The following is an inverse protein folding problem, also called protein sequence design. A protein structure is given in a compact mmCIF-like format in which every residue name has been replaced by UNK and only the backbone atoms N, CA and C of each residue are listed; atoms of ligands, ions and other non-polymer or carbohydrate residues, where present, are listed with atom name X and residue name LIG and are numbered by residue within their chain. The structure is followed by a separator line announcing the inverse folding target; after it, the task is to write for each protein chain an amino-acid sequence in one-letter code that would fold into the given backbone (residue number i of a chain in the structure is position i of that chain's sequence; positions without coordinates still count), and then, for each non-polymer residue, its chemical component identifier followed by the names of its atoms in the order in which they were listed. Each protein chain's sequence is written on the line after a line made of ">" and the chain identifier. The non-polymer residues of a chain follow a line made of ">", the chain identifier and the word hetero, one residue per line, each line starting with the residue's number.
data_IF_363743494516
#
_entry.id   IF_363743494516
#
_cell.length_a   1.000
_cell.length_b   1.000
_cell.length_c   1.000
_cell.angle_alpha   90.00
_cell.angle_beta   90.00
_cell.angle_gamma   90.00
#
_symmetry.space_group_name_H-M   'P 1'
#
loop_
_entity.id
_entity.type
_entity.pdbx_description
1 polymer ?
#
# COMPACT_ATOMS: atom_id res chain seq x y z
N UNK A 1 7.82 -2.30 -26.19
CA UNK A 1 7.36 -2.98 -24.78
C UNK A 1 6.31 -1.80 -24.58
N UNK A 2 5.16 -2.32 -23.37
CA UNK A 2 4.75 -1.00 -23.32
C UNK A 2 4.68 -1.01 -21.67
N UNK A 3 5.50 0.28 -21.75
CA UNK A 3 6.12 1.24 -20.45
C UNK A 3 5.00 1.31 -18.99
N UNK A 4 3.66 0.58 -19.20
CA UNK A 4 2.41 1.39 -18.46
C UNK A 4 2.70 0.15 -17.13
N UNK A 5 2.61 0.88 -16.13
CA UNK A 5 2.82 -0.10 -14.75
C UNK A 5 1.62 -0.75 -14.42
N UNK A 6 0.35 0.60 -14.23
CA UNK A 6 -0.99 0.24 -14.22
C UNK A 6 -2.01 1.01 -15.40
N UNK A 7 -2.84 -0.09 -15.95
CA UNK A 7 -3.71 0.16 -17.16
C UNK A 7 -5.12 0.08 -16.51
N UNK A 8 -6.03 0.76 -16.65
CA UNK A 8 -7.52 0.72 -16.44
C UNK A 8 -8.22 1.05 -17.70
N UNK A 9 -9.01 -0.28 -18.03
CA UNK A 9 -9.94 0.08 -19.09
C UNK A 9 -11.22 -0.35 -18.92
N UNK A 10 -11.95 0.87 -19.15
CA UNK A 10 -13.43 0.72 -19.22
C UNK A 10 -14.39 0.34 -17.57
N UNK A 11 -13.13 0.87 -16.75
CA UNK A 11 -13.56 0.66 -15.20
C UNK A 11 -15.17 1.21 -15.13
N UNK A 12 -16.04 0.24 -14.47
CA UNK A 12 -17.30 0.87 -14.14
C UNK A 12 -17.41 0.37 -12.59
N UNK A 13 -18.65 1.22 -11.84
CA UNK A 13 -19.33 0.62 -10.51
C UNK A 13 -20.90 1.06 -10.52
N UNK A 14 -21.67 0.24 -10.61
CA UNK A 14 -22.90 0.63 -9.86
C UNK A 14 -23.27 0.07 -8.74
N UNK A 15 -23.64 0.81 -7.85
CA UNK A 15 -24.31 0.63 -6.37
C UNK A 15 -25.91 0.98 -6.66
N UNK A 16 -26.56 -0.49 -6.78
CA UNK A 16 -27.96 -0.40 -6.86
C UNK A 16 -28.21 0.56 -7.89
N UNK A 17 -29.14 0.99 -8.02
CA UNK A 17 -29.63 2.12 -9.19
C UNK A 17 -28.59 3.15 -9.86
N UNK A 18 -27.86 3.49 -8.73
CA UNK A 18 -26.40 4.21 -8.96
C UNK A 18 -25.21 4.11 -9.20
N UNK A 19 -24.87 4.82 -10.32
CA UNK A 19 -23.32 4.65 -11.38
C UNK A 19 -22.57 5.52 -10.98
N UNK A 20 -21.58 5.35 -9.94
CA UNK A 20 -20.50 5.83 -9.32
C UNK A 20 -19.33 6.22 -10.12
N UNK A 21 -19.18 5.36 -10.71
CA UNK A 21 -18.16 5.38 -11.94
C UNK A 21 -18.55 4.26 -13.19
N UNK A 22 -18.21 5.35 -14.68
CA UNK A 22 -18.89 5.00 -15.59
C UNK A 22 -17.52 5.09 -16.73
N UNK A 23 -16.71 4.60 -16.97
CA UNK A 23 -16.21 3.82 -18.08
C UNK A 23 -14.65 4.57 -18.22
N UNK A 24 -14.33 4.45 -16.96
CA UNK A 24 -13.08 5.41 -16.75
C UNK A 24 -12.14 4.37 -17.78
N UNK A 25 -11.03 5.42 -18.40
CA UNK A 25 -9.75 4.49 -18.38
C UNK A 25 -8.38 5.70 -18.55
N UNK A 26 -7.38 4.77 -18.00
CA UNK A 26 -6.23 5.40 -18.15
C UNK A 26 -5.12 4.65 -17.74
N UNK A 27 -4.12 5.41 -17.75
CA UNK A 27 -2.85 4.33 -17.53
C UNK A 27 -1.62 4.94 -16.61
N UNK A 28 -0.98 4.99 -16.01
CA UNK A 28 0.68 5.19 -15.13
C UNK A 28 1.22 4.73 -15.53
N UNK A 29 2.44 5.26 -16.02
CA UNK A 29 3.95 4.63 -16.36
C UNK A 29 4.77 4.50 -14.93
N UNK A 30 6.18 3.65 -15.51
CA UNK A 30 7.27 3.70 -14.21
C UNK A 30 7.51 4.63 -14.30
N UNK A 31 7.49 5.07 -12.87
CA UNK A 31 8.32 6.42 -12.09
C UNK A 31 7.04 8.22 -12.88
N UNK A 32 6.03 7.83 -13.07
CA UNK A 32 5.24 9.06 -13.15
C UNK A 32 4.26 8.95 -11.87
N UNK A 33 4.45 10.11 -11.79
CA UNK A 33 3.20 10.90 -10.69
C UNK A 33 1.81 11.04 -11.13
N UNK A 34 0.95 10.28 -10.99
CA UNK A 34 -0.69 10.67 -11.44
C UNK A 34 -1.42 10.66 -10.66
N UNK A 35 -2.05 11.91 -11.09
CA UNK A 35 -3.05 12.89 -10.43
C UNK A 35 -4.65 12.56 -10.76
N UNK A 36 -5.79 11.98 -10.23
CA UNK A 36 -6.96 12.03 -10.36
C UNK A 36 -7.64 12.75 -9.87
N UNK A 37 -8.31 14.40 -10.62
CA UNK A 37 -8.94 15.16 -10.25
C UNK A 37 -10.33 15.66 -10.70
N UNK A 38 -11.20 16.05 -9.48
CA UNK A 38 -12.55 15.64 -9.65
C UNK A 38 -13.31 16.68 -8.57
N UNK A 39 -14.66 16.85 -8.34
CA UNK A 39 -15.21 17.52 -7.47
C UNK A 39 -15.63 15.72 -6.81
N UNK A 40 -16.44 16.96 -5.63
CA UNK A 40 -16.74 15.27 -4.76
C UNK A 40 -17.89 14.67 -5.23
N UNK A 41 -18.12 13.29 -4.77
CA UNK A 41 -18.53 12.49 -5.82
C UNK A 41 -18.59 12.36 -6.95
N UNK A 42 -17.10 12.66 -7.89
CA UNK A 42 -17.41 12.01 -9.14
C UNK A 42 -16.47 11.02 -8.93
N UNK A 43 -16.30 9.63 -7.83
CA UNK A 43 -16.30 8.61 -8.42
C UNK A 43 -14.46 7.96 -7.85
N UNK A 44 -13.89 9.45 -7.42
CA UNK A 44 -12.55 9.07 -7.51
C UNK A 44 -11.97 8.24 -6.21
N UNK A 45 -12.69 7.76 -5.38
CA UNK A 45 -12.31 7.03 -3.67
C UNK A 45 -12.96 5.45 -4.30
N UNK A 46 -14.20 5.86 -4.91
CA UNK A 46 -14.73 4.36 -5.65
C UNK A 46 -13.68 3.78 -6.55
N UNK A 47 -12.99 4.64 -7.49
CA UNK A 47 -11.99 4.21 -8.63
C UNK A 47 -10.84 3.75 -7.85
N UNK A 48 -9.73 4.75 -6.56
CA UNK A 48 -9.01 3.98 -5.99
C UNK A 48 -9.30 2.57 -5.48
N UNK A 49 -10.52 1.98 -4.62
CA UNK A 49 -10.99 1.55 -4.15
C UNK A 49 -11.31 -0.21 -4.93
N UNK A 50 -11.74 0.66 -6.20
CA UNK A 50 -11.92 -0.80 -7.26
C UNK A 50 -10.05 -1.02 -8.08
N UNK A 51 -9.35 -0.19 -8.08
CA UNK A 51 -7.54 -0.46 -8.36
C UNK A 51 -7.16 -1.28 -7.23
N UNK A 52 -7.27 -1.13 -6.15
CA UNK A 52 -7.00 -1.78 -4.72
C UNK A 52 -8.09 -2.72 -4.16
N UNK A 53 -8.70 -3.18 -5.10
CA UNK A 53 -9.30 -4.68 -4.66
C UNK A 53 -10.59 -4.61 -3.44
N UNK A 54 -10.67 -3.49 -3.05
CA UNK A 54 -11.68 -3.03 -1.99
C UNK A 54 -13.21 -3.25 -2.72
N UNK A 55 -13.48 -2.55 -3.31
CA UNK A 55 -14.28 -2.76 -4.37
C UNK A 55 -14.18 -3.57 -5.93
N UNK A 56 -15.36 -4.65 -5.97
CA UNK A 56 -15.19 -5.32 -6.83
C UNK A 56 -15.71 -4.24 -8.26
N UNK A 57 -15.27 -3.97 -9.72
CA UNK A 57 -15.84 -3.67 -10.43
C UNK A 57 -16.43 -4.44 -11.39
N UNK A 58 -18.06 -3.35 -11.65
CA UNK A 58 -19.09 -3.96 -11.99
C UNK A 58 -18.76 -4.38 -13.82
N UNK A 59 -17.83 -3.49 -14.52
CA UNK A 59 -17.17 -3.58 -15.93
C UNK A 59 -15.92 -3.32 -15.53
N UNK A 60 -15.42 -3.38 -16.72
CA UNK A 60 -13.64 -2.86 -16.91
C UNK A 60 -12.85 -4.10 -16.28
N UNK A 61 -11.19 -3.84 -16.64
CA UNK A 61 -10.68 -4.12 -16.07
C UNK A 61 -9.42 -3.34 -15.53
N UNK A 62 -8.58 -4.04 -14.76
CA UNK A 62 -7.22 -3.08 -14.10
C UNK A 62 -6.11 -4.16 -14.40
N UNK A 63 -5.08 -3.76 -14.84
CA UNK A 63 -3.93 -4.30 -14.99
C UNK A 63 -2.72 -3.55 -14.43
N UNK A 64 -1.65 -4.90 -13.61
CA UNK A 64 -0.52 -3.87 -12.93
C UNK A 64 0.67 -4.76 -13.51
N UNK A 65 1.80 -4.17 -13.81
CA UNK A 65 2.54 -4.75 -14.60
C UNK A 65 2.70 -5.78 -15.22
N UNK A 66 1.90 -5.41 -16.28
CA UNK A 66 1.34 -6.68 -17.35
C UNK A 66 0.25 -8.02 -16.98
N UNK A 67 -0.32 -7.55 -15.89
CA UNK A 67 -1.17 -8.92 -15.30
C UNK A 67 -2.47 -8.32 -15.15
N UNK A 68 -3.48 -8.78 -15.51
CA UNK A 68 -4.88 -9.06 -14.85
C UNK A 68 -4.89 -8.83 -13.44
N UNK A 69 -5.44 -7.73 -12.28
CA UNK A 69 -5.34 -7.63 -11.42
C UNK A 69 -7.07 -7.66 -10.82
N UNK A 70 -8.09 -7.95 -11.68
CA UNK A 70 -9.35 -6.86 -11.77
C UNK A 70 -10.18 -8.19 -10.71
N UNK A 71 -10.42 -7.46 -9.39
CA UNK A 71 -10.65 -8.33 -8.70
C UNK A 71 -10.29 -9.04 -7.58
N UNK A 72 -8.72 -8.86 -7.40
CA UNK A 72 -7.62 -10.36 -6.92
C UNK A 72 -7.97 -9.68 -4.90
N UNK A 73 -7.43 -10.83 -4.52
CA UNK A 73 -7.99 -10.61 -3.12
C UNK A 73 -7.28 -9.28 -2.15
N UNK A 74 -7.61 -8.62 -2.08
CA UNK A 74 -6.64 -7.18 -1.43
C UNK A 74 -5.47 -7.40 -0.72
N UNK A 75 -5.43 -8.68 0.18
CA UNK A 75 -4.34 -9.08 1.25
C UNK A 75 -3.04 -9.62 -0.03
N UNK A 76 -3.54 -9.53 -1.47
CA UNK A 76 -2.17 -9.84 -2.09
C UNK A 76 -1.60 -8.73 -3.22
N UNK A 77 -2.58 -8.21 -3.03
CA UNK A 77 -1.92 -6.58 -3.32
C UNK A 77 -0.58 -5.65 -2.48
N UNK A 78 0.04 -6.54 -1.77
CA UNK A 78 1.06 -5.77 -1.05
C UNK A 78 2.39 -6.59 -1.76
N UNK A 79 2.01 -8.38 -1.88
CA UNK A 79 2.69 -9.23 -2.23
C UNK A 79 3.51 -9.00 -3.80
N UNK A 80 2.44 -8.25 -4.30
CA UNK A 80 2.60 -8.04 -6.21
C UNK A 80 3.43 -6.89 -6.11
N UNK A 81 3.40 -6.28 -5.19
CA UNK A 81 4.22 -4.33 -5.42
C UNK A 81 3.14 -3.51 -5.53
N UNK A 82 2.14 -3.31 -4.93
CA UNK A 82 1.01 -2.43 -4.72
C UNK A 82 0.81 -2.07 -3.34
N UNK A 83 1.04 -0.44 -2.66
CA UNK A 83 1.13 -0.23 -1.76
C UNK A 83 -0.32 0.79 -1.79
N UNK A 84 -0.95 1.17 -0.71
CA UNK A 84 -1.78 2.17 -0.18
C UNK A 84 -2.00 2.48 1.09
N UNK A 85 -1.54 4.08 0.75
CA UNK A 85 -2.29 4.66 2.33
C UNK A 85 -3.93 5.00 2.31
N UNK A 86 -4.38 4.84 3.26
CA UNK A 86 -6.03 5.21 3.76
C UNK A 86 -6.10 6.67 3.85
N UNK A 87 -7.38 7.30 3.81
CA UNK A 87 -7.76 8.35 3.56
C UNK A 87 -7.87 8.76 5.84
N UNK A 88 -8.41 7.42 6.70
CA UNK A 88 -8.36 7.37 8.14
C UNK A 88 -7.44 6.62 8.15
N UNK A 89 -6.33 7.43 9.37
CA UNK A 89 -5.25 7.16 10.00
C UNK A 89 -5.01 4.94 9.99
N UNK A 90 -4.44 4.54 9.65
CA UNK A 90 -4.50 2.99 9.90
C UNK A 90 -3.33 2.48 10.75
N UNK A 91 -3.15 3.43 11.65
CA UNK A 91 -1.75 2.96 12.73
C UNK A 91 -1.96 2.15 13.95
N UNK A 92 -1.30 1.35 14.33
CA UNK A 92 -1.16 0.87 15.65
C UNK A 92 -0.82 1.93 16.08
N UNK A 93 -2.18 2.26 17.39
CA UNK A 93 -1.50 3.66 18.22
C UNK A 93 -0.38 3.25 19.46
N UNK A 94 -0.77 1.99 19.82
CA UNK A 94 0.05 2.12 21.52
C UNK A 94 1.39 1.14 21.02
N UNK A 95 1.56 0.85 19.57
CA UNK A 95 2.62 0.37 19.24
C UNK A 95 4.26 1.65 18.36
N UNK A 96 5.22 1.29 18.83
CA UNK A 96 6.12 2.78 18.50
C UNK A 96 6.00 2.76 16.98
N UNK A 97 6.22 3.72 16.03
CA UNK A 97 6.57 4.03 15.02
C UNK A 97 7.91 2.79 14.21
N UNK A 98 8.67 2.47 14.93
CA UNK A 98 9.56 0.98 14.50
C UNK A 98 8.48 -0.19 13.60
N UNK A 99 7.79 -0.58 14.80
CA UNK A 99 7.07 -1.48 14.87
C UNK A 99 5.90 -1.21 13.85
N UNK A 100 5.27 -0.29 14.04
CA UNK A 100 4.28 0.23 12.82
C UNK A 100 4.78 -0.13 11.45
N UNK A 101 5.98 0.32 11.49
CA UNK A 101 6.66 -0.04 10.05
C UNK A 101 7.16 -1.55 10.12
N UNK A 102 7.50 -1.83 10.73
CA UNK A 102 8.33 -3.61 10.39
C UNK A 102 6.72 -4.22 10.21
N UNK A 103 5.44 -3.93 10.76
CA UNK A 103 4.46 -4.79 10.31
C UNK A 103 4.44 -4.52 8.39
N UNK A 104 4.56 -3.44 7.99
CA UNK A 104 4.62 -3.28 6.42
C UNK A 104 5.46 -4.07 5.92
N UNK A 105 6.73 -4.80 6.87
CA UNK A 105 7.59 -5.85 6.25
C UNK A 105 6.74 -7.19 6.17
N UNK A 106 6.06 -7.33 6.73
CA UNK A 106 5.06 -9.29 6.86
C UNK A 106 4.87 -9.34 5.58
N UNK A 107 4.80 -8.95 4.38
CA UNK A 107 4.90 -9.78 3.06
C UNK A 107 6.13 -9.90 2.88
N UNK A 108 7.06 -9.78 3.30
CA UNK A 108 8.39 -10.37 3.07
C UNK A 108 9.10 -11.12 3.66
N UNK A 109 8.56 -11.57 4.86
CA UNK A 109 8.51 -12.34 5.68
C UNK A 109 8.60 -13.97 5.31
N UNK A 110 9.80 -14.52 4.92
CA UNK A 110 9.46 -15.84 4.43
C UNK A 110 9.81 -16.91 5.20
N UNK A 111 9.86 -16.67 6.57
CA UNK A 111 10.72 -17.84 7.65
C UNK A 111 8.69 -17.91 8.19
N UNK A 112 8.75 -19.18 8.39
CA UNK A 112 7.65 -19.99 8.74
C UNK A 112 7.61 -20.20 10.61
N UNK A 113 6.90 -20.38 10.94
CA UNK A 113 6.97 -20.47 12.54
C UNK A 113 7.76 -21.43 13.14
N UNK A 114 8.36 -22.62 12.55
CA UNK A 114 8.97 -23.54 12.37
C UNK A 114 10.68 -23.35 12.81
N UNK A 115 10.73 -22.33 11.56
CA UNK A 115 12.04 -21.66 11.64
C UNK A 115 12.22 -20.58 12.76
N UNK A 116 11.22 -20.31 13.06
CA UNK A 116 11.31 -18.61 14.07
C UNK A 116 11.39 -19.59 15.41
N UNK A 117 11.30 -20.78 15.60
CA UNK A 117 11.87 -21.59 17.02
C UNK A 117 13.29 -22.00 16.79
N UNK A 118 14.13 -21.80 16.36
CA UNK A 118 15.87 -22.37 15.87
C UNK A 118 15.93 -20.89 15.38
N UNK A 119 16.26 -20.09 16.60
CA UNK A 119 16.62 -18.56 16.12
C UNK A 119 17.91 -18.57 15.99
N UNK A 120 18.79 -19.15 15.33
CA UNK A 120 19.97 -19.08 14.94
C UNK A 120 20.12 -19.04 13.34
N UNK A 121 20.47 -17.74 12.67
CA UNK A 121 20.99 -18.11 11.19
C UNK A 121 20.32 -17.32 10.48
N UNK A 122 19.00 -17.85 9.87
CA UNK A 122 18.73 -17.34 8.68
C UNK A 122 17.25 -16.10 9.32
N UNK A 123 17.00 -16.85 9.83
CA UNK A 123 15.67 -15.64 10.48
C UNK A 123 16.22 -14.39 11.10
N UNK A 124 17.80 -14.94 12.11
CA UNK A 124 18.27 -13.22 12.52
C UNK A 124 18.62 -12.71 11.42
N UNK A 125 18.89 -13.51 10.25
CA UNK A 125 19.49 -12.29 8.61
C UNK A 125 18.68 -12.02 8.72
N UNK A 126 17.75 -12.60 7.79
CA UNK A 126 16.18 -11.68 7.80
C UNK A 126 15.93 -10.53 8.53
N UNK A 127 15.84 -10.87 9.61
CA UNK A 127 15.02 -9.72 10.62
C UNK A 127 15.82 -8.08 10.45
N UNK A 128 17.24 -8.65 10.78
CA UNK A 128 18.33 -7.38 10.59
C UNK A 128 17.96 -6.44 9.20
N UNK A 129 17.88 -7.57 7.92
CA UNK A 129 17.51 -7.07 6.54
C UNK A 129 16.36 -5.72 6.74
N UNK A 130 15.32 -6.70 7.43
CA UNK A 130 14.07 -5.52 7.40
C UNK A 130 14.17 -4.39 8.60
N UNK A 131 14.81 -4.51 9.49
CA UNK A 131 15.32 -3.54 10.70
C UNK A 131 16.11 -2.54 9.52
N UNK A 132 16.94 -2.69 9.10
CA UNK A 132 17.57 -1.84 7.99
C UNK A 132 16.68 -1.10 7.18
N UNK A 133 15.76 -1.75 6.36
CA UNK A 133 14.90 -0.69 5.29
C UNK A 133 14.14 -0.35 5.99
N UNK A 134 13.59 -0.60 7.07
CA UNK A 134 12.67 -0.04 8.52
C UNK A 134 13.36 1.32 8.61
N UNK A 135 14.85 1.30 9.17
CA UNK A 135 15.84 2.49 9.34
C UNK A 135 15.73 3.44 8.23
N UNK A 136 16.33 2.65 6.87
CA UNK A 136 16.51 3.84 5.88
C UNK A 136 14.95 4.57 5.53
N UNK A 137 13.77 4.18 5.70
CA UNK A 137 12.57 4.64 5.67
C UNK A 137 12.46 5.65 6.85
N UNK A 138 12.68 5.50 7.82
CA UNK A 138 12.64 6.40 9.10
C UNK A 138 13.10 7.85 8.73
N UNK A 139 14.44 7.72 8.17
CA UNK A 139 15.40 8.78 7.86
C UNK A 139 15.17 9.50 6.95
N UNK A 140 14.82 8.65 5.50
CA UNK A 140 13.97 9.20 4.77
C UNK A 140 12.53 10.03 4.82
N UNK A 141 11.95 9.37 6.04
CA UNK A 141 10.72 10.25 6.39
C UNK A 141 10.65 11.57 7.63
N UNK A 142 12.35 11.59 7.82
CA UNK A 142 12.75 12.54 9.23
C UNK A 142 11.76 12.16 10.39
N UNK A 143 11.93 10.72 10.62
CA UNK A 143 10.99 10.52 11.88
C UNK A 143 11.87 10.09 12.87
N UNK A 144 13.27 10.27 12.92
CA UNK A 144 14.33 9.58 13.98
C UNK A 144 13.96 9.93 15.33
N UNK A 145 13.75 10.81 15.72
CA UNK A 145 13.10 11.66 16.73
C UNK A 145 12.13 10.83 17.47
N UNK A 146 11.44 10.39 16.90
CA UNK A 146 10.14 9.67 17.13
C UNK A 146 10.36 8.25 17.19
N UNK A 147 11.20 7.48 16.74
CA UNK A 147 10.99 5.87 15.67
C UNK A 147 10.96 5.38 17.33
N UNK A 148 10.73 5.19 18.44
CA UNK A 148 10.59 4.56 19.34
C UNK A 148 9.46 4.94 20.54
N UNK A 149 8.74 5.88 20.04
CA UNK A 149 7.50 6.44 20.84
C UNK A 149 6.27 6.00 20.10
N UNK A 150 5.11 5.75 20.90
CA UNK A 150 4.04 5.18 20.75
C UNK A 150 2.90 6.05 19.65
N UNK A 151 2.84 5.55 18.28
CA UNK A 151 2.11 6.32 17.19
C UNK A 151 1.06 7.61 17.55
N UNK A 152 0.57 6.73 18.85
CA UNK A 152 -0.62 7.48 18.56
C UNK A 152 -0.32 8.90 19.89
N UNK A 153 0.51 9.36 20.52
CA UNK A 153 1.46 10.51 20.93
C UNK A 153 1.59 11.68 19.83
N UNK A 154 2.28 10.99 18.99
CA UNK A 154 2.33 11.77 17.87
C UNK A 154 1.41 12.93 17.29
N UNK A 155 2.13 13.99 16.94
CA UNK A 155 1.21 15.19 16.08
C UNK A 155 0.52 14.43 14.75
N UNK A 156 -0.91 14.77 14.67
CA UNK A 156 -1.26 13.94 13.21
C UNK A 156 -0.27 13.97 11.72
N UNK A 157 0.32 15.16 11.63
CA UNK A 157 1.70 15.28 10.52
C UNK A 157 2.53 13.77 10.86
N UNK A 158 2.76 13.88 12.10
CA UNK A 158 3.79 12.92 12.45
C UNK A 158 3.31 10.98 11.75
N UNK A 159 2.23 11.31 12.25
CA UNK A 159 0.91 9.77 12.59
C UNK A 159 0.72 9.61 10.79
N UNK A 160 0.79 10.28 9.79
CA UNK A 160 0.88 10.25 8.36
C UNK A 160 1.98 10.20 8.01
N UNK A 161 2.95 10.81 8.34
CA UNK A 161 4.22 10.28 8.10
C UNK A 161 4.46 8.40 8.58
N UNK A 162 4.48 8.00 9.67
CA UNK A 162 4.32 6.95 9.51
C UNK A 162 3.33 5.97 8.81
N UNK A 163 1.74 6.64 8.40
CA UNK A 163 1.26 5.51 7.80
C UNK A 163 1.95 5.33 6.34
N UNK A 164 2.51 6.89 5.99
CA UNK A 164 3.38 6.24 4.17
C UNK A 164 4.70 5.40 4.59
N UNK A 165 5.26 5.89 5.94
CA UNK A 165 6.57 4.55 6.14
C UNK A 165 5.86 3.42 6.24
N UNK A 166 4.76 3.16 6.56
CA UNK A 166 4.33 1.61 6.75
C UNK A 166 3.78 1.35 5.32
N UNK A 167 3.50 1.93 4.39
CA UNK A 167 3.38 1.48 2.56
C UNK A 167 4.33 1.73 2.21
N UNK A 168 5.06 2.59 2.30
CA UNK A 168 6.91 2.30 1.95
C UNK A 168 7.84 0.84 2.07
N UNK A 169 7.27 0.62 3.63
CA UNK A 169 7.90 -0.95 4.28
C UNK A 169 7.51 -1.90 3.03
N UNK A 170 6.51 -2.02 2.58
CA UNK A 170 5.78 -2.79 1.74
C UNK A 170 6.76 -2.76 0.55
N UNK A 171 7.90 -1.91 -0.08
CA UNK A 171 8.48 -1.79 -1.48
C UNK A 171 7.49 -1.73 -2.32
N UNK A 172 6.64 -1.04 -2.49
CA UNK A 172 5.67 -0.71 -4.08
C UNK A 172 6.45 -0.52 -4.79
N UNK A 173 5.98 -1.15 -5.82
CA UNK A 173 6.50 -0.35 -7.23
C UNK A 173 5.03 0.77 -7.45
N UNK A 174 3.94 0.63 -7.47
CA UNK A 174 2.97 1.71 -7.11
C UNK A 174 2.19 1.71 -5.73
N UNK A 175 2.17 3.12 -5.58
CA UNK A 175 1.82 4.05 -4.15
C UNK A 175 0.35 4.34 -4.49
N UNK A 176 -0.75 4.12 -3.68
CA UNK A 176 -2.33 4.75 -3.61
C UNK A 176 -2.22 5.42 -2.98
#
# INVERSE_FOLDING_TARGET
>A
MNDDLLRVETLSKRFGGVEAVAGVSFHVKRGEIYSLIGPNGAGKTTTFNMISSVVKPSSGTVHFDGRDITGIPTHRLAAIGIGRTFQNLAVFKHASVVDNLLVGRHCHMATNVLDASWFFGRARREEMEHRRKVEEIIDFLEIEEVRNMPVGTLSYGLQKRVELGRALATQPKLLL
#
